data_IF_899314173599
#
_entry.id   IF_899314173599
#
_cell.length_a   1.000
_cell.length_b   1.000
_cell.length_c   1.000
_cell.angle_alpha   90.00
_cell.angle_beta   90.00
_cell.angle_gamma   90.00
#
_symmetry.space_group_name_H-M   'P 1'
#
loop_
_entity.id
_entity.type
_entity.pdbx_description
1 polymer ?
#
# COMPACT_ATOMS: atom_id res chain seq x y z
N UNK A 1 35.48 -5.62 -4.41
CA UNK A 1 35.59 -4.84 -5.03
C UNK A 1 34.15 -3.74 -5.34
N UNK A 2 33.93 -2.59 -5.23
CA UNK A 2 32.55 -2.09 -4.71
C UNK A 2 32.08 -2.32 -6.40
N UNK A 3 33.07 -2.40 -7.40
CA UNK A 3 32.42 -2.68 -8.69
C UNK A 3 31.85 -4.21 -8.78
N UNK A 4 32.12 -4.99 -8.34
CA UNK A 4 31.49 -6.49 -8.09
C UNK A 4 30.61 -7.09 -7.12
N UNK A 5 30.25 -5.73 -5.98
CA UNK A 5 28.79 -5.78 -5.06
C UNK A 5 27.83 -4.80 -6.29
N UNK A 6 28.27 -4.14 -6.76
CA UNK A 6 27.32 -3.29 -7.43
C UNK A 6 26.85 -3.91 -8.90
N UNK A 7 27.13 -4.83 -9.15
CA UNK A 7 27.16 -5.83 -10.57
C UNK A 7 26.16 -6.88 -9.70
N UNK A 8 26.68 -7.25 -8.70
CA UNK A 8 25.94 -8.67 -8.13
C UNK A 8 24.32 -8.09 -7.60
N UNK A 9 24.30 -6.55 -7.02
CA UNK A 9 22.85 -6.29 -6.63
C UNK A 9 22.23 -6.44 -8.15
N UNK A 10 22.29 -5.76 -9.31
CA UNK A 10 21.99 -5.81 -10.32
C UNK A 10 21.68 -7.00 -10.78
N UNK A 11 22.19 -8.15 -10.91
CA UNK A 11 22.02 -9.26 -11.29
C UNK A 11 21.00 -9.72 -10.71
N UNK A 12 21.37 -9.41 -8.74
CA UNK A 12 19.94 -10.34 -7.46
C UNK A 12 19.02 -9.87 -7.98
N UNK A 13 18.48 -8.48 -8.30
CA UNK A 13 17.01 -7.45 -9.10
C UNK A 13 17.11 -8.93 -10.21
N UNK A 14 17.99 -8.69 -10.77
CA UNK A 14 16.88 -8.87 -12.63
C UNK A 14 17.18 -10.53 -12.53
N UNK A 15 17.90 -11.41 -12.01
CA UNK A 15 17.81 -12.66 -12.01
C UNK A 15 16.40 -13.39 -11.79
N UNK A 16 15.79 -13.02 -11.45
CA UNK A 16 13.84 -13.24 -11.16
C UNK A 16 13.11 -13.34 -12.63
N UNK A 17 13.45 -12.37 -13.26
CA UNK A 17 12.89 -11.54 -14.40
C UNK A 17 13.34 -12.65 -15.67
N UNK A 18 15.11 -12.72 -15.65
CA UNK A 18 15.85 -13.96 -16.51
C UNK A 18 15.79 -15.23 -16.81
N UNK A 19 16.17 -16.07 -17.15
CA UNK A 19 16.02 -17.59 -17.69
C UNK A 19 15.39 -17.91 -16.29
N UNK A 20 15.11 -19.31 -16.84
CA UNK A 20 14.39 -20.96 -15.66
C UNK A 20 15.52 -20.72 -14.67
N UNK A 21 17.07 -20.70 -15.23
CA UNK A 21 18.38 -21.18 -14.45
C UNK A 21 18.39 -20.13 -13.29
N UNK A 22 18.16 -18.68 -13.50
CA UNK A 22 18.19 -17.76 -12.52
C UNK A 22 17.37 -17.84 -11.37
N UNK A 23 15.98 -17.98 -11.87
CA UNK A 23 14.75 -18.01 -11.47
C UNK A 23 14.66 -18.87 -10.00
N UNK A 24 15.50 -20.65 -10.68
CA UNK A 24 15.56 -21.42 -9.69
C UNK A 24 16.74 -21.21 -8.54
N UNK A 25 17.77 -20.69 -9.43
CA UNK A 25 19.11 -20.07 -8.33
C UNK A 25 18.49 -19.04 -7.22
N UNK A 26 17.26 -17.92 -7.72
CA UNK A 26 17.17 -16.88 -6.42
C UNK A 26 15.97 -17.64 -5.42
N UNK A 27 15.28 -18.76 -5.82
CA UNK A 27 14.67 -19.01 -4.65
C UNK A 27 15.54 -20.17 -3.82
N UNK A 28 16.15 -20.54 -4.63
CA UNK A 28 17.26 -21.38 -3.21
C UNK A 28 17.97 -20.64 -2.64
N UNK A 29 18.59 -19.71 -2.89
CA UNK A 29 18.96 -18.18 -2.10
C UNK A 29 17.81 -18.11 -0.93
N UNK A 30 16.67 -17.48 -1.54
CA UNK A 30 15.20 -16.91 -1.02
C UNK A 30 14.95 -18.45 0.15
N UNK A 31 15.04 -19.27 -0.58
CA UNK A 31 14.57 -20.76 0.44
C UNK A 31 15.05 -20.16 1.59
N UNK A 32 16.66 -20.30 1.77
CA UNK A 32 17.80 -20.52 2.65
C UNK A 32 17.50 -19.53 3.90
N UNK A 33 16.96 -18.12 3.55
CA UNK A 33 16.49 -17.03 4.60
C UNK A 33 14.95 -17.28 5.33
N UNK A 34 13.63 -18.46 4.02
CA UNK A 34 12.65 -17.68 4.40
C UNK A 34 11.91 -19.44 4.98
N UNK A 35 13.08 -20.22 5.05
CA UNK A 35 12.63 -21.44 4.80
C UNK A 35 11.50 -22.75 4.27
N UNK A 36 11.30 -21.64 3.08
CA UNK A 36 10.41 -22.32 1.85
C UNK A 36 10.81 -23.21 1.19
N UNK A 37 10.10 -24.43 1.28
CA UNK A 37 10.26 -25.69 0.94
C UNK A 37 9.83 -25.44 -0.89
N UNK A 38 9.00 -24.63 -1.02
CA UNK A 38 8.17 -24.89 -2.46
C UNK A 38 8.41 -23.09 -3.21
N UNK A 39 8.46 -23.09 -4.28
CA UNK A 39 8.68 -21.59 -5.03
C UNK A 39 6.67 -22.07 -5.16
N UNK A 40 6.61 -20.55 -5.49
CA UNK A 40 5.28 -19.76 -5.91
C UNK A 40 5.32 -20.46 -7.69
N UNK A 41 3.85 -20.34 -7.81
CA UNK A 41 3.91 -20.68 -9.58
C UNK A 41 4.12 -19.50 -10.08
N UNK A 42 4.43 -19.77 -11.45
CA UNK A 42 4.96 -18.74 -12.23
C UNK A 42 3.73 -17.02 -12.20
N UNK A 43 2.61 -17.83 -12.45
CA UNK A 43 1.50 -16.43 -12.59
C UNK A 43 1.33 -15.78 -11.06
N UNK A 44 1.87 -15.97 -9.97
CA UNK A 44 2.19 -15.64 -8.85
C UNK A 44 2.96 -14.43 -8.96
N UNK A 45 4.45 -15.20 -9.68
CA UNK A 45 5.30 -13.98 -9.75
C UNK A 45 5.12 -13.04 -10.55
N UNK A 46 4.46 -13.23 -11.74
CA UNK A 46 4.37 -12.31 -12.46
C UNK A 46 3.26 -11.53 -11.93
N UNK A 47 2.50 -11.85 -11.20
CA UNK A 47 0.82 -10.79 -10.21
C UNK A 47 1.96 -9.74 -9.68
N UNK A 48 3.11 -10.70 -9.02
CA UNK A 48 3.76 -9.36 -7.90
C UNK A 48 4.82 -8.46 -8.89
N UNK A 49 5.24 -8.77 -10.00
CA UNK A 49 5.59 -7.78 -10.62
C UNK A 49 5.09 -6.75 -11.19
N UNK A 50 3.55 -7.33 -11.27
CA UNK A 50 2.35 -6.13 -11.71
C UNK A 50 1.94 -4.82 -10.25
N UNK A 51 1.34 -6.15 -9.51
CA UNK A 51 0.21 -5.53 -8.46
C UNK A 51 1.15 -6.14 -6.86
N UNK A 52 2.19 -6.31 -7.17
CA UNK A 52 2.79 -6.48 -5.70
C UNK A 52 3.21 -5.16 -5.07
N UNK A 53 4.36 -5.21 -3.73
CA UNK A 53 4.67 -3.65 -2.89
C UNK A 53 5.40 -3.15 -4.15
N UNK A 54 6.00 -3.73 -4.62
CA UNK A 54 7.07 -2.90 -5.80
C UNK A 54 6.68 -2.93 -7.71
N UNK A 55 5.63 -3.70 -7.50
CA UNK A 55 4.18 -3.50 -8.87
C UNK A 55 4.68 -2.40 -9.81
N UNK A 56 5.10 -2.42 -10.94
CA UNK A 56 4.47 -1.55 -11.86
C UNK A 56 3.19 -0.93 -12.52
N UNK A 57 2.47 -1.73 -12.21
CA UNK A 57 0.84 -1.08 -12.12
C UNK A 57 -0.10 -1.31 -11.33
N UNK A 58 0.43 -1.69 -10.38
CA UNK A 58 -0.12 -1.95 -8.88
C UNK A 58 -1.32 -1.38 -8.95
N UNK A 59 -1.57 0.47 -9.14
CA UNK A 59 -2.68 0.97 -9.24
C UNK A 59 -3.99 0.98 -10.62
N UNK A 60 -3.52 0.05 -11.49
CA UNK A 60 -4.23 -0.71 -12.22
C UNK A 60 -4.53 -1.63 -12.24
N UNK A 61 -3.80 -2.58 -12.04
CA UNK A 61 -4.28 -3.60 -11.51
C UNK A 61 -5.05 -3.68 -9.79
N UNK A 62 -5.26 -2.42 -8.86
CA UNK A 62 -6.02 -2.12 -8.14
C UNK A 62 -7.52 -1.67 -8.29
N UNK A 63 -7.61 -1.14 -9.75
CA UNK A 63 -8.77 -0.96 -10.31
C UNK A 63 -9.85 -2.23 -10.74
N UNK A 64 -8.89 -2.75 -11.45
CA UNK A 64 -9.57 -4.05 -11.73
C UNK A 64 -10.29 -5.04 -10.22
N UNK A 65 -9.01 -4.79 -9.19
CA UNK A 65 -9.79 -5.45 -8.00
C UNK A 65 -10.96 -4.95 -7.54
N UNK A 66 -10.78 -3.53 -7.38
CA UNK A 66 -11.60 -2.85 -7.15
C UNK A 66 -13.00 -2.88 -7.38
N UNK A 67 -13.50 -2.42 -9.07
CA UNK A 67 -14.16 -2.90 -9.71
C UNK A 67 -15.04 -4.30 -10.01
N UNK A 68 -13.88 -5.56 -9.06
CA UNK A 68 -14.55 -7.18 -9.25
C UNK A 68 -15.02 -6.96 -7.90
N UNK A 69 -14.51 -6.89 -6.80
CA UNK A 69 -14.48 -7.16 -5.06
C UNK A 69 -14.99 -5.87 -4.62
N UNK A 70 -14.96 -4.84 -4.78
CA UNK A 70 -15.39 -3.90 -4.19
C UNK A 70 -16.25 -2.78 -4.43
N UNK A 71 -17.73 -2.85 -3.25
CA UNK A 71 -18.93 -2.20 -3.87
C UNK A 71 -18.81 -0.79 -3.26
N UNK A 72 -19.67 -0.01 -4.09
CA UNK A 72 -19.40 1.46 -3.24
C UNK A 72 -20.13 1.32 -1.53
N UNK A 73 -21.53 0.52 -1.19
CA UNK A 73 -21.59 0.70 -0.33
C UNK A 73 -20.93 -0.05 0.91
N UNK A 74 -20.10 -1.13 0.40
CA UNK A 74 -19.15 -1.16 1.24
C UNK A 74 -18.16 -0.22 2.03
N UNK A 75 -18.14 0.68 0.46
CA UNK A 75 -17.17 2.17 1.11
C UNK A 75 -17.54 3.04 1.83
N UNK A 76 -19.48 3.10 1.95
CA UNK A 76 -19.97 3.97 2.96
C UNK A 76 -20.07 3.33 4.29
N UNK A 77 -20.01 1.84 4.72
CA UNK A 77 -19.95 0.67 5.82
C UNK A 77 -18.58 1.77 6.52
N UNK A 78 -17.50 1.51 5.64
CA UNK A 78 -16.09 1.33 6.25
C UNK A 78 -16.11 2.98 6.64
N UNK A 79 -16.54 3.73 5.79
CA UNK A 79 -16.43 5.54 6.10
C UNK A 79 -16.86 5.95 7.47
N UNK A 80 -17.79 5.45 7.66
CA UNK A 80 -19.05 5.08 8.83
C UNK A 80 -18.14 4.73 10.19
N UNK A 81 -17.59 3.57 9.79
CA UNK A 81 -16.72 2.81 11.02
C UNK A 81 -15.28 3.70 11.20
N UNK A 82 -14.76 4.13 10.86
CA UNK A 82 -13.50 4.56 10.30
C UNK A 82 -13.72 6.25 11.26
N UNK A 83 -15.18 7.02 11.19
CA UNK A 83 -15.60 7.90 11.82
C UNK A 83 -15.74 7.57 12.84
N UNK A 84 -16.09 6.55 13.17
CA UNK A 84 -17.10 5.91 14.78
C UNK A 84 -15.84 5.84 15.64
N UNK A 85 -14.78 5.29 14.95
CA UNK A 85 -13.46 5.17 15.97
C UNK A 85 -12.53 6.06 15.89
N UNK A 86 -12.48 7.24 14.81
CA UNK A 86 -12.13 8.47 15.44
C UNK A 86 -12.82 9.12 16.73
N UNK A 87 -13.95 8.99 16.89
CA UNK A 87 -14.69 9.78 17.60
C UNK A 87 -14.79 8.65 19.09
N UNK A 88 -14.76 7.58 18.96
CA UNK A 88 -14.05 7.05 20.58
C UNK A 88 -12.55 6.87 20.69
N UNK A 89 -11.59 7.11 19.40
CA UNK A 89 -9.97 7.61 19.68
C UNK A 89 -9.85 8.89 20.71
N UNK A 90 -11.12 10.28 19.99
CA UNK A 90 -11.35 11.24 20.96
C UNK A 90 -11.42 11.70 22.20
N UNK A 91 -12.99 10.46 22.27
CA UNK A 91 -13.04 10.22 23.84
C UNK A 91 -11.97 9.21 24.69
N UNK A 92 -11.49 8.35 24.47
CA UNK A 92 -10.56 7.82 25.35
C UNK A 92 -9.02 8.64 25.21
N UNK A 93 -8.71 9.95 24.38
CA UNK A 93 -7.53 10.52 24.87
C UNK A 93 -7.89 11.52 25.60
N UNK A 94 -9.12 11.91 25.97
CA UNK A 94 -9.70 13.18 27.03
C UNK A 94 -10.14 12.76 28.14
N UNK A 95 -10.09 11.26 28.53
CA UNK A 95 -9.70 10.34 29.62
C UNK A 95 -8.66 10.43 30.05
N UNK A 96 -7.41 10.19 29.51
CA UNK A 96 -6.31 9.54 29.72
C UNK A 96 -5.64 10.82 31.04
N UNK A 97 -5.42 10.24 32.10
CA UNK A 97 -4.77 10.70 33.12
C UNK A 97 -3.37 10.83 33.51
N UNK A 98 -3.01 9.89 32.44
CA UNK A 98 -1.00 10.51 31.99
C UNK A 98 -1.13 11.81 31.35
N UNK A 99 -1.83 12.01 30.80
CA UNK A 99 -1.61 13.57 29.59
C UNK A 99 -2.36 14.94 30.08
N UNK A 100 -1.26 15.88 29.99
CA UNK A 100 -1.74 17.35 30.76
C UNK A 100 -2.63 17.68 29.40
N UNK A 101 -3.74 18.71 29.73
CA UNK A 101 -4.28 19.30 29.00
C UNK A 101 -3.37 19.92 27.84
N UNK A 102 -2.67 20.41 27.93
CA UNK A 102 -1.93 20.80 26.42
C UNK A 102 -1.39 20.05 25.64
N UNK A 103 -0.63 18.76 25.96
CA UNK A 103 -0.11 17.53 25.29
C UNK A 103 -1.95 16.92 24.54
N UNK A 104 -3.26 17.27 25.51
CA UNK A 104 -4.19 16.85 24.88
C UNK A 104 -5.13 16.97 23.56
N UNK A 105 -4.34 18.92 23.39
CA UNK A 105 -5.26 19.47 22.92
C UNK A 105 -4.23 19.41 21.45
N UNK A 106 -2.98 19.62 21.61
CA UNK A 106 -2.16 18.96 20.69
C UNK A 106 -2.86 17.54 19.40
N UNK A 107 -2.83 16.51 20.86
CA UNK A 107 -2.92 15.13 20.08
C UNK A 107 -4.68 15.42 19.20
N UNK A 108 -5.47 16.04 20.55
CA UNK A 108 -6.75 16.24 19.46
C UNK A 108 -6.64 17.27 18.49
N UNK A 109 -5.79 18.07 17.85
CA UNK A 109 -5.05 18.71 16.69
C UNK A 109 -5.25 17.51 15.51
N UNK A 110 -4.07 17.23 16.40
CA UNK A 110 -2.94 16.29 15.68
C UNK A 110 -4.32 15.04 14.54
N UNK A 111 -5.69 14.55 15.72
CA UNK A 111 -6.34 13.74 15.15
C UNK A 111 -7.47 13.89 14.69
N UNK A 112 -7.76 15.62 14.32
CA UNK A 112 -8.70 16.00 14.23
C UNK A 112 -8.37 16.26 12.73
N UNK A 113 -6.98 16.74 12.01
CA UNK A 113 -6.54 17.49 11.08
C UNK A 113 -5.67 15.85 10.48
N UNK A 114 -6.04 14.64 10.51
CA UNK A 114 -6.17 13.49 9.94
C UNK A 114 -6.41 12.83 9.00
N UNK A 115 -6.15 12.81 7.82
CA UNK A 115 -6.80 12.59 6.53
C UNK A 115 -7.09 10.90 6.63
N UNK A 116 -7.87 10.92 5.92
CA UNK A 116 -8.32 9.28 6.36
C UNK A 116 -8.54 8.80 4.94
N UNK A 117 -8.00 7.47 4.02
CA UNK A 117 -7.96 7.40 2.58
C UNK A 117 -8.41 5.67 3.14
N UNK A 118 -9.54 5.33 2.37
CA UNK A 118 -10.72 4.78 2.61
C UNK A 118 -10.94 3.84 1.14
N UNK A 119 -10.37 2.98 1.10
CA UNK A 119 -11.03 1.79 0.24
C UNK A 119 -9.57 2.09 -1.31
N UNK A 120 -10.51 3.04 -1.41
CA UNK A 120 -9.53 3.72 -3.09
C UNK A 120 -9.61 4.87 -3.61
N UNK A 121 -8.54 5.83 -4.07
CA UNK A 121 -9.21 7.05 -4.66
C UNK A 121 -10.44 7.38 -5.91
N UNK A 122 -11.04 7.80 -5.87
CA UNK A 122 -12.08 8.01 -7.19
C UNK A 122 -11.72 8.56 -8.52
N UNK A 123 -10.36 8.79 -8.34
CA UNK A 123 -9.66 9.33 -9.41
C UNK A 123 -8.99 7.95 -10.04
N UNK A 124 -8.91 6.99 -9.50
CA UNK A 124 -8.68 5.79 -10.06
C UNK A 124 -9.69 5.11 -10.89
N UNK A 125 -10.81 5.49 -10.81
CA UNK A 125 -12.20 5.29 -12.06
C UNK A 125 -12.00 5.61 -13.05
N UNK A 126 -11.28 7.10 -13.07
CA UNK A 126 -11.47 7.83 -14.23
C UNK A 126 -10.03 7.41 -15.34
N UNK A 127 -10.48 6.88 -16.26
CA UNK A 127 -9.36 7.04 -17.62
C UNK A 127 -8.55 7.95 -18.08
N UNK A 128 -8.58 9.51 -17.67
CA UNK A 128 -7.54 10.34 -17.83
C UNK A 128 -6.93 10.05 -17.18
N UNK A 129 -7.12 9.79 -15.51
CA UNK A 129 -5.92 9.74 -14.67
C UNK A 129 -5.20 8.26 -14.99
N UNK A 130 -6.30 7.42 -15.13
CA UNK A 130 -5.31 5.98 -15.44
C UNK A 130 -4.09 6.46 -16.19
N UNK A 131 -4.47 6.84 -17.83
CA UNK A 131 -3.92 7.18 -18.48
C UNK A 131 -2.30 8.28 -18.33
N UNK A 132 -2.63 9.02 -17.83
CA UNK A 132 -1.97 10.18 -17.21
C UNK A 132 -0.76 9.46 -16.54
N UNK A 133 -1.17 8.86 -15.54
CA UNK A 133 -0.03 8.24 -14.65
C UNK A 133 0.92 7.26 -14.97
N UNK A 134 0.54 6.84 -16.42
CA UNK A 134 1.58 5.49 -17.70
C UNK A 134 1.66 5.79 -18.65
N UNK A 135 1.67 7.56 -19.02
CA UNK A 135 1.88 8.43 -19.80
C UNK A 135 3.24 8.13 -20.46
N UNK A 136 4.18 8.10 -19.66
CA UNK A 136 5.66 8.00 -19.97
C UNK A 136 5.88 6.77 -20.41
N UNK A 137 5.76 5.42 -20.00
CA UNK A 137 5.87 4.15 -20.78
C UNK A 137 6.06 4.06 -21.60
N UNK A 138 5.19 4.46 -22.57
CA UNK A 138 5.21 4.24 -24.13
C UNK A 138 4.70 2.85 -24.48
N UNK A 139 4.51 2.17 -25.84
CA UNK A 139 4.38 1.02 -26.12
C UNK A 139 4.68 -0.33 -25.48
N UNK A 140 4.01 -1.37 -25.15
CA UNK A 140 4.28 -2.49 -25.08
C UNK A 140 4.32 -3.13 -25.73
N UNK A 141 5.24 -4.04 -26.07
CA UNK A 141 5.69 -5.06 -27.13
C UNK A 141 5.38 -6.08 -26.80
N UNK A 142 4.17 -7.13 -27.37
CA UNK A 142 4.01 -9.08 -26.61
C UNK A 142 5.48 -9.44 -27.12
N UNK A 143 5.65 -9.33 -28.59
CA UNK A 143 6.92 -9.90 -28.91
C UNK A 143 8.31 -9.74 -28.11
N UNK A 144 8.20 -8.84 -27.13
CA UNK A 144 9.31 -8.55 -26.31
C UNK A 144 9.86 -9.37 -24.71
N UNK A 145 10.62 -9.39 -24.68
CA UNK A 145 10.92 -10.05 -23.22
C UNK A 145 10.34 -9.32 -22.20
N UNK A 146 9.33 -9.55 -20.98
CA UNK A 146 9.11 -9.21 -20.53
C UNK A 146 10.02 -8.26 -19.53
N UNK A 147 11.08 -8.67 -19.08
CA UNK A 147 12.30 -7.48 -18.67
C UNK A 147 12.58 -6.10 -19.28
N UNK A 148 12.27 -6.22 -20.19
CA UNK A 148 12.42 -4.52 -21.11
C UNK A 148 11.19 -4.02 -20.69
N UNK A 149 10.29 -4.29 -20.89
CA UNK A 149 8.69 -3.02 -20.40
C UNK A 149 9.12 -2.93 -18.83
N UNK A 150 9.59 -4.00 -18.23
CA UNK A 150 9.68 -3.89 -16.60
C UNK A 150 10.40 -2.72 -16.48
N UNK A 151 11.81 -3.17 -16.82
CA UNK A 151 12.84 -2.16 -16.79
C UNK A 151 12.55 -0.55 -17.24
N UNK A 152 11.50 -0.41 -18.25
CA UNK A 152 11.06 0.94 -19.22
C UNK A 152 10.16 1.18 -17.82
N UNK A 153 9.14 0.39 -17.35
CA UNK A 153 8.22 1.27 -16.62
C UNK A 153 8.65 1.64 -15.27
N UNK A 154 9.87 0.47 -14.44
CA UNK A 154 10.44 0.99 -13.56
C UNK A 154 11.21 2.47 -13.83
N UNK A 155 11.90 2.78 -14.68
CA UNK A 155 13.12 3.65 -14.91
C UNK A 155 11.91 4.97 -15.14
N UNK A 156 10.88 5.04 -15.96
CA UNK A 156 9.75 5.93 -16.06
C UNK A 156 8.98 5.98 -14.67
N UNK A 157 8.54 5.18 -13.70
CA UNK A 157 8.10 5.61 -12.43
C UNK A 157 9.25 6.29 -11.01
N UNK A 158 10.56 5.79 -11.52
CA UNK A 158 11.46 6.89 -10.97
C UNK A 158 11.98 8.27 -11.57
N UNK A 159 11.42 8.29 -12.82
CA UNK A 159 11.47 9.82 -13.65
C UNK A 159 10.23 10.60 -13.10
N UNK A 160 9.19 10.21 -12.91
CA UNK A 160 8.01 10.78 -12.02
C UNK A 160 8.17 10.51 -10.61
N UNK A 161 8.92 10.27 -9.86
CA UNK A 161 8.97 10.23 -8.76
C UNK A 161 9.98 11.99 -8.30
N UNK A 162 10.90 11.79 -9.67
CA UNK A 162 12.14 12.70 -9.24
C UNK A 162 11.34 13.95 -10.10
N UNK A 163 10.70 13.76 -10.64
CA UNK A 163 9.85 15.14 -11.43
C UNK A 163 9.20 16.52 -9.83
N UNK A 164 8.25 14.64 -8.81
CA UNK A 164 7.67 15.68 -7.66
C UNK A 164 8.97 16.28 -6.65
N UNK A 165 10.21 16.36 -6.59
CA UNK A 165 11.08 16.86 -5.94
C UNK A 165 10.56 18.55 -5.64
N UNK A 166 10.35 19.38 -6.45
CA UNK A 166 10.39 20.64 -6.47
C UNK A 166 8.60 21.39 -6.21
N UNK A 167 7.26 19.63 -6.42
CA UNK A 167 6.11 19.48 -6.35
C UNK A 167 5.48 20.11 -4.78
N UNK A 168 4.71 20.78 -4.33
CA UNK A 168 4.38 21.04 -3.35
C UNK A 168 3.52 19.28 -2.68
N UNK A 169 3.87 18.49 -1.89
CA UNK A 169 3.34 17.93 -1.60
C UNK A 169 1.59 18.05 -1.66
N UNK A 170 0.89 17.13 -1.78
CA UNK A 170 -0.92 17.13 -1.69
C UNK A 170 -1.24 15.87 -0.99
N UNK A 171 -1.07 16.25 0.16
CA UNK A 171 -1.50 15.43 1.61
C UNK A 171 -2.75 14.85 1.54
N UNK A 172 -3.76 15.51 1.00
CA UNK A 172 -4.81 14.63 0.59
C UNK A 172 -5.28 13.94 -0.42
N UNK A 173 -4.30 13.99 -1.26
CA UNK A 173 -4.35 12.95 -2.64
C UNK A 173 -3.14 12.10 -2.84
N UNK A 174 -2.35 12.10 -1.44
CA UNK A 174 -1.16 11.29 -1.47
C UNK A 174 -1.37 9.87 -0.32
N UNK A 175 -1.93 9.14 -1.44
CA UNK A 175 -2.29 7.42 -0.52
C UNK A 175 -1.35 6.58 -0.61
N UNK A 176 -0.79 6.38 0.78
CA UNK A 176 0.07 5.43 1.16
C UNK A 176 0.54 4.24 0.43
N UNK A 177 -0.86 3.95 -0.28
CA UNK A 177 -0.77 2.22 -1.40
C UNK A 177 -1.68 2.49 -2.08
N UNK A 178 -1.37 1.32 -3.23
CA UNK A 178 -2.93 1.19 -4.64
C UNK A 178 -3.74 0.06 -3.41
N UNK A 179 -5.20 0.34 -4.19
CA UNK A 179 -6.03 -0.38 -3.71
C UNK A 179 -6.18 -1.84 -3.19
N UNK A 180 -5.32 -2.33 -3.94
CA UNK A 180 -4.94 -4.35 -3.80
C UNK A 180 -4.23 -4.55 -2.81
N UNK A 181 -4.02 -4.02 -1.85
CA UNK A 181 -3.07 -4.72 -0.97
C UNK A 181 -3.61 -4.76 0.28
N UNK A 182 -3.31 -5.75 1.36
CA UNK A 182 -3.88 -5.99 2.10
C UNK A 182 -3.07 -6.03 3.64
N UNK A 183 -3.38 -4.87 3.90
CA UNK A 183 -2.16 -4.20 4.66
C UNK A 183 -2.70 -2.37 5.47
N UNK A 184 -2.64 -2.00 6.39
CA UNK A 184 -3.18 -0.58 6.68
C UNK A 184 -1.66 0.45 6.86
N UNK A 185 -2.14 1.85 6.32
CA UNK A 185 -0.96 2.55 6.49
C UNK A 185 -0.97 3.49 7.10
N UNK A 186 -0.19 4.27 8.12
CA UNK A 186 0.05 5.80 8.43
C UNK A 186 0.99 6.23 7.93
N UNK A 187 1.21 7.52 7.44
CA UNK A 187 2.10 8.40 6.88
C UNK A 187 2.03 9.60 7.63
N UNK A 188 3.12 9.64 8.75
CA UNK A 188 3.65 11.05 9.74
C UNK A 188 3.51 11.88 9.22
N UNK A 189 4.27 12.43 7.95
CA UNK A 189 4.78 13.66 7.24
C UNK A 189 3.30 13.71 6.60
N UNK A 190 1.98 13.04 6.25
CA UNK A 190 1.05 13.88 5.98
C UNK A 190 0.05 13.86 6.67
N UNK A 191 0.52 13.13 7.81
CA UNK A 191 -0.81 12.59 8.77
C UNK A 191 -1.85 12.00 8.26
N UNK A 192 -1.71 11.19 7.55
CA UNK A 192 -2.48 10.21 6.83
C UNK A 192 -2.61 8.47 7.11
N UNK A 193 -3.74 8.30 7.10
CA UNK A 193 -3.82 6.98 7.60
C UNK A 193 -4.86 6.24 6.04
N UNK A 194 -4.27 4.83 5.85
CA UNK A 194 -4.65 4.51 4.50
C UNK A 194 -5.06 2.91 4.72
N UNK A 195 -6.73 2.90 4.57
CA UNK A 195 -7.22 1.30 4.48
C UNK A 195 -7.47 0.91 2.77
N UNK A 196 -6.71 0.57 2.11
CA UNK A 196 -6.82 -0.12 1.04
C UNK A 196 -7.96 -1.00 0.92
N UNK A 197 -8.74 -1.07 -0.03
CA UNK A 197 -9.87 -2.36 -0.72
C UNK A 197 -9.35 -3.78 -0.42
N UNK A 198 -7.95 -4.08 -0.28
CA UNK A 198 -7.80 -4.89 -0.54
C UNK A 198 -7.36 -5.70 1.79
N UNK A 199 -7.36 -4.81 2.15
CA UNK A 199 -7.69 -5.21 3.43
C UNK A 199 -8.85 -5.21 4.06
N UNK A 200 -10.12 -4.98 3.06
CA UNK A 200 -11.06 -4.79 3.65
C UNK A 200 -12.19 -6.27 2.88
N UNK A 201 -11.57 -7.07 3.23
CA UNK A 201 -12.31 -8.26 3.35
C UNK A 201 -12.06 -9.27 4.64
N UNK A 202 -12.75 -10.24 4.18
CA UNK A 202 -12.48 -11.29 5.44
C UNK A 202 -11.54 -11.85 5.44
N UNK A 203 -11.23 -12.36 7.04
CA UNK A 203 -11.80 -12.34 8.43
C UNK A 203 -11.54 -10.69 9.12
N UNK A 204 -10.68 -9.98 8.32
CA UNK A 204 -10.85 -8.13 8.77
C UNK A 204 -12.38 -7.35 8.26
N UNK A 205 -12.76 -7.37 8.04
CA UNK A 205 -14.19 -7.04 7.14
C UNK A 205 -14.87 -7.77 6.38
N UNK A 206 -15.91 -7.80 6.93
CA UNK A 206 -16.99 -8.45 5.89
C UNK A 206 -18.67 -7.94 5.25
N UNK A 207 -18.51 -7.53 4.50
CA UNK A 207 -19.58 -6.55 3.75
C UNK A 207 -20.92 -7.45 3.74
N UNK A 208 -22.09 -6.80 4.54
CA UNK A 208 -23.36 -7.11 4.58
C UNK A 208 -23.32 -7.84 6.32
N UNK A 209 -22.74 -8.16 6.57
CA UNK A 209 -22.87 -8.66 7.76
C UNK A 209 -23.14 -7.37 9.31
N UNK A 210 -23.39 -7.84 10.25
CA UNK A 210 -23.30 -6.84 11.25
C UNK A 210 -21.95 -6.78 11.51
N UNK A 211 -21.70 -5.58 11.90
CA UNK A 211 -19.94 -5.27 12.55
C UNK A 211 -19.97 -6.31 13.60
N UNK A 212 -19.08 -7.17 13.76
CA UNK A 212 -19.14 -8.07 14.62
C UNK A 212 -17.67 -7.43 15.43
N UNK A 213 -17.76 -8.13 16.99
CA UNK A 213 -16.66 -7.92 17.50
C UNK A 213 -15.33 -7.90 17.17
N UNK A 214 -15.13 -8.98 16.46
CA UNK A 214 -13.74 -9.63 15.92
C UNK A 214 -13.70 -8.64 14.51
N UNK A 215 -13.91 -8.65 13.37
CA UNK A 215 -14.16 -7.07 12.89
C UNK A 215 -13.76 -5.57 13.60
N UNK A 216 -15.13 -4.89 14.48
CA UNK A 216 -14.36 -4.55 15.39
C UNK A 216 -13.01 -4.08 15.52
N UNK A 217 -12.53 -5.23 16.51
CA UNK A 217 -11.31 -5.36 16.93
C UNK A 217 -9.89 -5.63 16.11
N UNK A 218 -10.34 -5.99 15.08
CA UNK A 218 -9.64 -6.18 14.02
C UNK A 218 -9.10 -4.56 13.21
N UNK A 219 -9.94 -3.75 13.00
CA UNK A 219 -10.13 -2.34 12.66
C UNK A 219 -9.37 -1.50 13.88
N UNK A 220 -9.55 -1.46 14.80
CA UNK A 220 -9.33 -0.48 15.79
C UNK A 220 -7.79 -1.16 16.21
N UNK A 221 -7.37 -1.90 16.06
CA UNK A 221 -6.16 -2.19 16.13
C UNK A 221 -5.04 -2.17 14.95
N UNK A 222 -5.49 -2.17 13.86
CA UNK A 222 -4.94 -1.38 12.34
C UNK A 222 -5.21 0.17 12.82
N UNK A 223 -6.34 0.91 13.04
CA UNK A 223 -6.03 1.97 13.30
C UNK A 223 -5.55 2.79 13.95
N UNK A 224 -5.49 2.25 15.52
CA UNK A 224 -4.43 2.66 16.92
C UNK A 224 -2.97 2.47 16.68
N UNK A 225 -2.64 1.16 15.72
CA UNK A 225 -1.27 0.85 15.71
C UNK A 225 -0.05 2.23 15.21
N UNK A 226 -0.57 3.01 14.47
CA UNK A 226 0.40 4.72 14.68
C UNK A 226 0.61 5.27 15.47
N UNK A 227 -0.68 5.04 16.56
CA UNK A 227 0.11 6.02 17.40
C UNK A 227 0.36 5.34 19.05
N UNK A 228 0.33 3.78 18.52
CA UNK A 228 1.29 3.12 19.91
C UNK A 228 2.76 3.20 19.16
N UNK A 229 3.09 3.63 17.93
CA UNK A 229 4.72 3.81 17.36
C UNK A 229 5.49 4.85 17.99
N UNK A 230 4.43 6.18 18.86
CA UNK A 230 5.06 6.83 19.45
C UNK A 230 5.60 6.91 20.96
N UNK A 231 5.29 5.45 21.75
CA UNK A 231 5.94 4.47 22.68
C UNK A 231 7.83 4.05 22.08
N UNK A 232 8.37 5.32 22.32
CA UNK A 232 9.76 4.72 22.05
C UNK A 232 10.14 4.83 23.37
N UNK A 233 10.50 4.13 23.91
CA UNK A 233 11.34 3.52 25.06
C UNK A 233 12.53 4.78 25.24
N UNK A 234 11.94 5.43 26.31
CA UNK A 234 13.00 6.70 26.97
C UNK A 234 14.37 5.77 27.78
#
# INVERSE_FOLDING_TARGET
TVYNYFMWRVIQRFAPLALQKFREMTFVMTSLSTGAKMDHPQWMHCLSYIAGYYGIMDYAAGRLYVQKKFSATAKKDINGLVRELSESFKKRLLELRWMDNETKSQALTKLTHMVKHVAYDEQLMNDTYMNYIYRNVGRVDLGEPFILSYVNFRKQLGLENLRELRVKNNRTEDWASAPAVVNAFYSPQSNSITFPAGILQAPLFEYGLPIDFITLNNIVVLYEQPYRHYKGES
#
